data_IF_884851594021
#
_entry.id   IF_884851594021
#
_cell.length_a   1.000
_cell.length_b   1.000
_cell.length_c   1.000
_cell.angle_alpha   90.00
_cell.angle_beta   90.00
_cell.angle_gamma   90.00
#
_symmetry.space_group_name_H-M   'P 1'
#
loop_
_entity.id
_entity.type
_entity.pdbx_description
1 polymer ?
#
# COMPACT_ATOMS: atom_id res chain seq x y z
N UNK A 1 20.37 22.84 -17.84
CA UNK A 1 19.60 21.38 -18.07
C UNK A 1 18.44 21.92 -18.67
N UNK A 2 17.88 21.40 -19.28
CA UNK A 2 17.04 22.00 -19.71
C UNK A 2 16.03 20.58 -19.32
N UNK A 3 15.01 21.09 -18.70
CA UNK A 3 13.47 19.79 -18.27
C UNK A 3 12.74 20.20 -19.20
N UNK A 4 12.42 19.39 -19.40
CA UNK A 4 10.81 19.49 -20.63
C UNK A 4 9.68 19.89 -19.30
N UNK A 5 8.94 20.71 -20.04
CA UNK A 5 7.66 21.02 -19.13
C UNK A 5 6.45 20.28 -19.21
N UNK A 6 6.13 19.89 -18.17
CA UNK A 6 4.60 19.03 -18.37
C UNK A 6 3.27 19.42 -18.74
N UNK A 7 2.89 18.79 -19.22
CA UNK A 7 1.65 19.36 -20.41
C UNK A 7 0.25 18.74 -19.46
N UNK A 8 0.29 17.51 -19.00
CA UNK A 8 -0.70 16.99 -18.40
C UNK A 8 -0.34 16.13 -16.92
N UNK A 9 -1.44 15.75 -16.06
CA UNK A 9 -1.36 15.25 -14.67
C UNK A 9 -2.29 13.66 -14.98
N UNK A 10 -2.57 13.01 -16.01
CA UNK A 10 -3.90 11.51 -15.66
C UNK A 10 -2.80 11.19 -16.56
N UNK A 11 -1.91 11.36 -17.52
CA UNK A 11 -0.83 10.24 -18.47
C UNK A 11 0.41 9.70 -17.32
N UNK A 12 0.56 8.74 -17.35
CA UNK A 12 2.44 8.30 -17.87
C UNK A 12 3.60 9.01 -18.41
N UNK A 13 3.02 9.30 -19.44
CA UNK A 13 3.87 10.53 -20.54
C UNK A 13 3.23 11.38 -19.98
N UNK A 14 4.08 12.46 -19.11
CA UNK A 14 3.89 13.88 -18.73
C UNK A 14 3.70 14.77 -19.51
N UNK A 15 4.30 14.18 -21.16
CA UNK A 15 4.73 15.31 -22.31
C UNK A 15 3.82 14.95 -23.51
N UNK A 16 2.57 13.92 -23.16
CA UNK A 16 1.94 13.34 -24.36
C UNK A 16 0.89 14.32 -24.98
N UNK A 17 1.14 14.68 -26.18
CA UNK A 17 0.26 15.61 -27.03
C UNK A 17 -0.65 15.32 -27.42
N UNK A 18 -2.06 15.77 -27.25
CA UNK A 18 -3.11 15.14 -27.52
C UNK A 18 -3.95 14.56 -26.68
N UNK A 19 -3.54 14.26 -25.11
CA UNK A 19 -3.31 14.08 -23.88
C UNK A 19 -5.50 13.79 -23.71
N UNK A 20 -6.22 14.99 -23.89
CA UNK A 20 -7.13 15.26 -23.67
C UNK A 20 -8.12 14.60 -23.29
N UNK A 21 -8.20 13.49 -24.56
CA UNK A 21 -9.05 12.71 -25.06
C UNK A 21 -9.10 11.50 -24.29
N UNK A 22 -7.46 11.12 -24.10
CA UNK A 22 -6.80 9.64 -23.20
C UNK A 22 -7.74 9.73 -22.36
N UNK A 23 -7.78 8.50 -21.53
CA UNK A 23 -7.83 8.00 -20.41
C UNK A 23 -7.02 8.29 -19.42
N UNK A 24 -7.58 8.17 -17.88
CA UNK A 24 -6.44 8.25 -16.74
C UNK A 24 -5.98 7.10 -16.62
N UNK A 25 -4.75 6.86 -16.84
CA UNK A 25 -3.99 6.17 -16.00
C UNK A 25 -4.03 5.72 -14.40
N UNK A 26 -3.67 4.66 -14.16
CA UNK A 26 -3.10 4.25 -12.73
C UNK A 26 -2.07 4.62 -12.37
N UNK A 27 -1.92 5.25 -10.97
CA UNK A 27 -0.89 6.09 -10.21
C UNK A 27 -0.58 7.27 -10.71
N UNK A 28 -1.20 7.52 -11.29
CA UNK A 28 -1.01 9.05 -11.88
C UNK A 28 -2.02 10.38 -10.57
N UNK A 29 -1.32 11.38 -10.55
CA UNK A 29 -2.20 12.21 -9.52
C UNK A 29 -3.70 12.63 -9.82
N UNK A 30 -3.81 12.34 -11.28
CA UNK A 30 -5.49 12.39 -11.60
C UNK A 30 -6.23 11.15 -11.04
N UNK A 31 -5.49 10.23 -10.97
CA UNK A 31 -6.27 8.73 -10.93
C UNK A 31 -6.13 8.72 -9.43
N UNK A 32 -5.06 8.99 -8.62
CA UNK A 32 -5.12 8.90 -6.63
C UNK A 32 -6.27 9.96 -6.35
N UNK A 33 -6.17 10.88 -7.42
CA UNK A 33 -7.64 12.23 -6.55
C UNK A 33 -9.05 11.51 -6.85
N UNK A 34 -8.76 10.91 -7.89
CA UNK A 34 -10.51 10.37 -8.65
C UNK A 34 -10.84 9.10 -7.61
N UNK A 35 -9.63 8.19 -7.28
CA UNK A 35 -9.53 6.99 -6.41
C UNK A 35 -9.85 7.38 -5.23
N UNK A 36 -9.39 8.56 -4.53
CA UNK A 36 -9.49 8.84 -2.51
C UNK A 36 -11.06 9.40 -2.79
N UNK A 37 -11.93 9.98 -3.83
CA UNK A 37 -13.01 10.75 -3.84
C UNK A 37 -13.95 9.43 -4.11
N UNK A 38 -13.79 8.11 -4.49
CA UNK A 38 -14.67 7.17 -4.73
C UNK A 38 -14.81 6.40 -3.11
N UNK A 39 -16.34 5.92 -3.25
CA UNK A 39 -16.91 5.55 -2.09
C UNK A 39 -17.06 3.82 -2.27
N UNK A 40 -16.65 3.25 -1.50
CA UNK A 40 -16.44 1.53 -1.52
C UNK A 40 -17.28 1.26 -0.37
N UNK A 41 -18.14 -0.06 -0.40
CA UNK A 41 -18.46 -0.58 0.69
C UNK A 41 -17.36 -0.87 2.11
N UNK A 42 -17.47 -0.63 3.15
CA UNK A 42 -16.62 -1.05 4.36
C UNK A 42 -15.90 -2.48 4.11
N UNK A 43 -14.68 -2.45 4.46
CA UNK A 43 -14.56 -3.93 4.70
C UNK A 43 -14.92 -4.60 5.96
N UNK A 44 -14.97 -3.94 7.01
CA UNK A 44 -15.76 -4.49 7.91
C UNK A 44 -17.15 -5.24 7.88
N UNK A 45 -17.72 -5.27 6.69
CA UNK A 45 -18.42 -7.16 6.86
C UNK A 45 -18.03 -7.97 6.38
N UNK A 46 -16.80 -7.97 5.95
CA UNK A 46 -16.14 -9.17 5.08
C UNK A 46 -14.53 -9.43 6.11
N UNK A 47 -14.24 -8.84 6.99
CA UNK A 47 -12.93 -8.79 7.84
C UNK A 47 -13.75 -9.39 9.38
N UNK A 48 -12.37 -10.54 9.29
CA UNK A 48 -12.93 -11.02 11.12
C UNK A 48 -11.79 -9.93 11.85
N UNK A 49 -12.21 -9.21 12.89
CA UNK A 49 -11.47 -8.54 13.86
C UNK A 49 -11.76 -9.37 15.04
N UNK A 50 -10.01 -9.76 15.63
CA UNK A 50 -9.93 -10.35 17.03
C UNK A 50 -8.74 -9.38 17.61
N UNK A 51 -8.53 -9.99 18.53
CA UNK A 51 -7.10 -10.14 19.70
C UNK A 51 -5.68 -11.13 19.07
N UNK A 52 -4.62 -10.86 19.36
CA UNK A 52 -3.65 -11.47 18.46
C UNK A 52 -3.50 -12.92 19.23
N UNK A 53 -3.63 -12.74 20.26
CA UNK A 53 -3.75 -14.22 21.43
C UNK A 53 -4.91 -15.51 20.69
N UNK A 54 -6.04 -15.00 20.05
CA UNK A 54 -7.19 -15.66 19.67
C UNK A 54 -6.65 -16.51 18.01
N UNK A 55 -5.34 -15.41 17.46
CA UNK A 55 -5.05 -16.39 16.10
C UNK A 55 -4.39 -17.46 16.50
N UNK A 56 -5.04 -18.36 16.27
CA UNK A 56 -4.30 -19.76 16.57
C UNK A 56 -4.38 -20.79 15.70
N UNK A 57 -4.10 -22.30 15.20
CA UNK A 57 -4.12 -23.10 14.39
C UNK A 57 -5.32 -24.01 14.74
N UNK A 58 -5.69 -24.22 16.27
CA UNK A 58 -7.00 -24.80 16.29
C UNK A 58 -8.14 -23.57 15.80
N UNK A 59 -8.00 -22.41 16.00
CA UNK A 59 -9.11 -21.40 15.56
C UNK A 59 -9.46 -21.82 13.93
N UNK A 60 -7.92 -21.41 13.56
CA UNK A 60 -8.23 -21.65 12.03
C UNK A 60 -8.32 -22.58 11.44
N UNK A 61 -8.39 -23.94 12.00
CA UNK A 61 -8.60 -25.40 11.82
C UNK A 61 -10.84 -25.10 11.58
N UNK A 62 -10.83 -24.25 12.81
CA UNK A 62 -12.30 -24.80 13.34
C UNK A 62 -12.78 -23.93 12.39
N UNK A 63 -12.41 -22.91 12.02
CA UNK A 63 -13.34 -21.40 11.32
C UNK A 63 -12.52 -21.61 9.89
N UNK A 64 -11.45 -21.97 9.49
CA UNK A 64 -11.05 -22.08 8.08
C UNK A 64 -10.24 -20.41 7.95
N UNK A 65 -9.80 -20.06 6.87
CA UNK A 65 -9.16 -19.06 6.84
C UNK A 65 -9.50 -18.01 5.06
N UNK A 66 -10.82 -17.63 4.97
CA UNK A 66 -11.20 -17.64 3.54
C UNK A 66 -11.49 -15.70 3.70
N UNK A 67 -11.58 -15.29 4.40
CA UNK A 67 -11.97 -14.06 5.24
C UNK A 67 -10.50 -13.34 5.59
N UNK A 68 -10.26 -11.95 5.43
CA UNK A 68 -9.31 -11.42 5.59
C UNK A 68 -9.41 -11.36 7.33
N UNK A 69 -8.47 -11.37 8.05
CA UNK A 69 -8.50 -10.94 9.22
C UNK A 69 -7.82 -9.70 10.14
N UNK A 70 -8.02 -9.15 10.55
CA UNK A 70 -7.24 -7.68 11.32
C UNK A 70 -7.28 -8.11 12.98
N UNK A 71 -6.15 -8.03 13.15
CA UNK A 71 -5.95 -8.26 14.43
C UNK A 71 -5.65 -6.65 15.09
N UNK A 72 -6.55 -6.38 16.29
CA UNK A 72 -6.83 -5.26 16.17
C UNK A 72 -5.23 -4.15 17.04
N UNK A 73 -4.56 -5.20 17.67
CA UNK A 73 -2.79 -5.16 18.08
C UNK A 73 -2.11 -6.35 18.34
N UNK A 74 -0.92 -5.93 18.01
CA UNK A 74 0.43 -7.01 18.07
C UNK A 74 0.23 -8.18 19.17
N UNK A 75 -0.22 -7.52 19.96
CA UNK A 75 -0.19 -8.96 21.60
C UNK A 75 -0.50 -10.16 21.00
N UNK A 76 0.23 -10.90 21.67
CA UNK A 76 0.07 -12.32 21.36
C UNK A 76 -0.08 -12.86 19.86
N UNK A 77 0.29 -12.06 18.95
CA UNK A 77 1.36 -13.10 17.77
C UNK A 77 2.56 -13.46 17.48
N UNK A 78 3.41 -13.36 18.62
CA UNK A 78 4.78 -13.36 18.62
C UNK A 78 5.43 -12.50 17.52
N UNK A 79 5.03 -11.40 17.37
CA UNK A 79 5.25 -10.38 16.13
C UNK A 79 6.51 -9.60 16.77
N UNK A 80 7.70 -9.38 16.24
CA UNK A 80 8.55 -8.51 16.58
C UNK A 80 8.99 -7.70 15.77
N UNK A 81 9.10 -6.48 15.76
CA UNK A 81 8.92 -5.32 14.55
C UNK A 81 9.78 -4.59 15.15
N UNK A 82 10.64 -3.29 14.76
CA UNK A 82 11.49 -2.12 14.95
C UNK A 82 10.18 -1.35 15.87
N UNK A 83 11.14 -0.28 16.50
CA UNK A 83 9.99 0.28 17.79
C UNK A 83 9.54 1.56 16.50
N UNK A 84 8.02 2.02 17.16
CA UNK A 84 8.00 3.22 16.00
C UNK A 84 8.35 4.39 15.73
N UNK A 85 9.18 4.46 16.39
CA UNK A 85 10.16 5.65 15.85
C UNK A 85 11.19 5.48 14.49
N UNK A 86 11.12 3.99 14.22
CA UNK A 86 11.97 3.43 13.25
C UNK A 86 11.96 3.90 12.03
N UNK A 87 13.11 4.45 10.67
CA UNK A 87 12.66 5.36 10.38
C UNK A 87 13.44 4.92 8.80
N UNK A 88 12.73 5.72 7.58
CA UNK A 88 13.72 5.02 6.49
C UNK A 88 15.30 5.07 6.40
N UNK A 89 15.69 6.24 7.25
CA UNK A 89 17.31 6.37 7.17
C UNK A 89 17.74 4.82 8.54
N UNK A 90 17.32 4.42 9.31
CA UNK A 90 16.90 3.47 9.92
C UNK A 90 17.25 1.94 8.94
N UNK A 91 16.50 2.17 8.43
CA UNK A 91 16.23 0.68 7.19
C UNK A 91 17.76 0.75 5.93
N UNK A 92 17.66 2.35 5.56
CA UNK A 92 18.98 2.56 4.95
C UNK A 92 20.61 2.20 5.42
N UNK A 93 20.81 1.89 6.99
CA UNK A 93 21.34 1.53 8.01
C UNK A 93 21.79 0.08 7.72
N UNK A 94 20.74 -0.24 8.23
CA UNK A 94 20.67 -1.55 8.33
C UNK A 94 20.53 -2.56 7.42
N UNK A 95 20.06 -2.03 6.11
CA UNK A 95 19.99 -2.71 4.63
C UNK A 95 21.47 -2.66 4.40
N UNK A 96 21.60 -1.46 4.00
CA UNK A 96 22.67 -0.45 3.25
C UNK A 96 22.48 -0.22 2.12
N UNK A 97 22.96 0.95 2.41
CA UNK A 97 23.50 2.22 0.77
C UNK A 97 23.76 1.92 -0.11
N UNK A 98 24.06 0.72 -0.33
CA UNK A 98 24.19 -0.09 -2.00
C UNK A 98 23.67 -1.60 -2.39
N UNK A 99 22.39 -1.59 -1.73
CA UNK A 99 21.99 -2.68 -1.91
C UNK A 99 20.72 -2.43 -2.78
N UNK A 100 21.03 -2.88 -4.36
CA UNK A 100 19.92 -2.56 -5.54
C UNK A 100 18.70 -2.99 -5.09
N UNK A 101 17.85 -2.10 -4.58
CA UNK A 101 16.11 -2.60 -4.97
C UNK A 101 15.52 -2.35 -6.00
N UNK A 102 14.82 -3.16 -6.27
CA UNK A 102 13.58 -3.01 -7.21
C UNK A 102 12.54 -1.74 -7.05
N UNK A 103 12.78 -1.05 -7.52
CA UNK A 103 11.66 -0.12 -7.51
C UNK A 103 10.65 0.05 -8.81
N UNK A 104 9.34 -0.71 -8.32
CA UNK A 104 8.57 -0.41 -9.47
C UNK A 104 7.82 0.66 -9.26
N UNK A 105 7.88 1.55 -10.32
CA UNK A 105 7.14 2.89 -10.63
C UNK A 105 5.85 2.31 -11.39
N UNK A 106 4.58 2.45 -10.77
CA UNK A 106 3.53 2.10 -11.37
C UNK A 106 2.90 2.67 -12.34
#
# INVERSE_FOLDING_TARGET
MIVKQRTNWHRHDMYELDSENKPVQSGTAVFIKELSSRHFPSADDIILKMAGQQLTVPFLQRNGFNDPILITQKDGLGMIVPPEAFTVDDVEYYVGKLLIVLIESL
#
